data_IF_803464910880
#
_entry.id   IF_803464910880
#
_cell.length_a   1.000
_cell.length_b   1.000
_cell.length_c   1.000
_cell.angle_alpha   90.00
_cell.angle_beta   90.00
_cell.angle_gamma   90.00
#
_symmetry.space_group_name_H-M   'P 1'
#
loop_
_entity.id
_entity.type
_entity.pdbx_description
1 polymer ?
#
# COMPACT_ATOMS: atom_id res chain seq x y z
N UNK A 1 10.46 -8.78 11.61
CA UNK A 1 9.63 -8.76 10.69
C UNK A 1 10.66 -8.53 9.46
N UNK A 2 10.43 -9.03 8.55
CA UNK A 2 11.67 -9.11 7.47
C UNK A 2 10.07 -9.24 5.93
N UNK A 3 10.45 -8.64 5.58
CA UNK A 3 9.87 -8.35 3.94
C UNK A 3 11.19 -8.65 2.38
N UNK A 4 10.11 -9.47 1.39
CA UNK A 4 10.98 -9.85 0.39
C UNK A 4 10.37 -9.60 -1.04
N UNK A 5 10.79 -9.45 -1.88
CA UNK A 5 10.01 -9.31 -3.03
C UNK A 5 9.68 -7.86 -3.45
N UNK A 6 7.97 -7.83 -4.03
CA UNK A 6 7.67 -6.80 -5.12
C UNK A 6 6.64 -5.87 -3.61
N UNK A 7 6.86 -6.69 -2.20
CA UNK A 7 6.37 -5.98 -1.33
C UNK A 7 7.14 -5.11 -0.92
N UNK A 8 8.67 -5.64 -0.95
CA UNK A 8 9.79 -5.06 -0.41
C UNK A 8 10.18 -4.02 -0.63
N UNK A 9 11.09 -2.85 -0.60
CA UNK A 9 11.21 -1.02 -1.05
C UNK A 9 12.96 -1.90 -1.06
N UNK A 10 13.53 -2.44 -1.66
CA UNK A 10 15.17 -2.41 -1.38
C UNK A 10 16.32 -1.30 -1.39
N UNK A 11 15.52 -0.50 -2.73
CA UNK A 11 16.04 -0.01 -3.34
C UNK A 11 16.63 0.12 -4.48
N UNK A 12 16.77 -1.26 -4.97
CA UNK A 12 17.49 -1.66 -6.10
C UNK A 12 16.35 -0.68 -7.45
N UNK A 13 15.17 -0.82 -7.52
CA UNK A 13 14.99 -0.45 -8.73
C UNK A 13 14.30 1.04 -8.35
N UNK A 14 14.84 1.91 -7.97
CA UNK A 14 14.64 3.54 -7.16
C UNK A 14 12.56 3.59 -8.12
N UNK A 15 12.64 4.53 -8.71
CA UNK A 15 12.07 5.26 -9.38
C UNK A 15 11.39 4.75 -10.80
N UNK A 16 11.93 3.47 -11.27
CA UNK A 16 11.57 3.02 -12.62
C UNK A 16 12.38 1.92 -12.95
N UNK A 17 11.61 0.46 -12.38
CA UNK A 17 11.91 -0.80 -12.82
C UNK A 17 12.10 -1.10 -13.94
N UNK A 18 13.88 -1.65 -14.41
CA UNK A 18 14.12 -2.58 -15.47
C UNK A 18 13.35 -3.84 -15.72
N UNK A 19 12.83 -4.20 -16.87
CA UNK A 19 12.89 -5.44 -17.13
C UNK A 19 13.47 -6.74 -16.74
N UNK A 20 12.36 -7.63 -16.16
CA UNK A 20 13.63 -8.89 -16.01
C UNK A 20 14.08 -9.02 -14.62
N UNK A 21 14.23 -7.47 -13.78
CA UNK A 21 15.01 -7.52 -12.47
C UNK A 21 14.73 -8.25 -11.12
N UNK A 22 13.15 -8.22 -11.37
CA UNK A 22 12.50 -9.10 -10.25
C UNK A 22 12.33 -10.18 -10.16
N UNK A 23 12.46 -11.14 -10.96
CA UNK A 23 12.57 -12.44 -10.36
C UNK A 23 14.40 -12.56 -9.72
N UNK A 24 14.78 -12.21 -10.75
CA UNK A 24 16.44 -11.87 -9.92
C UNK A 24 16.54 -11.26 -8.00
N UNK A 25 15.80 -10.31 -7.95
CA UNK A 25 15.86 -9.88 -7.03
C UNK A 25 14.98 -10.66 -6.02
N UNK A 26 14.22 -11.15 -6.44
CA UNK A 26 12.99 -12.55 -5.14
C UNK A 26 14.16 -13.46 -4.81
N UNK A 27 15.32 -13.98 -5.78
CA UNK A 27 15.70 -14.82 -5.66
C UNK A 27 17.05 -14.41 -4.78
N UNK A 28 17.64 -13.54 -4.99
CA UNK A 28 18.83 -13.23 -3.91
C UNK A 28 18.06 -12.53 -2.76
N UNK A 29 17.13 -11.64 -2.72
CA UNK A 29 16.62 -11.03 -1.16
C UNK A 29 15.89 -12.74 -0.67
N UNK A 30 15.50 -13.37 -1.27
CA UNK A 30 14.83 -14.62 -0.65
C UNK A 30 15.63 -15.18 0.31
N UNK A 31 16.77 -15.68 -0.39
CA UNK A 31 18.35 -16.37 0.17
C UNK A 31 18.61 -15.29 1.36
N UNK A 32 18.84 -14.09 1.03
CA UNK A 32 19.37 -13.51 2.27
C UNK A 32 18.36 -13.42 3.20
N UNK A 33 17.06 -13.32 3.12
CA UNK A 33 16.16 -13.25 4.09
C UNK A 33 15.94 -14.26 5.12
N UNK A 34 16.41 -15.47 4.46
CA UNK A 34 16.39 -17.11 5.05
C UNK A 34 17.38 -16.67 6.39
N UNK A 35 18.69 -16.38 5.66
CA UNK A 35 19.94 -16.11 6.16
C UNK A 35 19.33 -15.63 7.63
N UNK A 36 18.79 -13.98 7.11
CA UNK A 36 18.78 -13.04 8.32
C UNK A 36 17.80 -13.69 9.43
N UNK A 37 17.00 -14.71 8.93
CA UNK A 37 15.62 -15.26 9.95
C UNK A 37 16.39 -16.00 11.11
N UNK A 38 17.17 -17.10 10.43
CA UNK A 38 18.20 -17.64 11.21
C UNK A 38 18.57 -17.15 12.34
N UNK A 39 19.40 -15.94 11.53
CA UNK A 39 20.10 -14.82 12.98
C UNK A 39 19.29 -14.59 13.89
N UNK A 40 17.88 -13.90 13.46
CA UNK A 40 16.74 -13.23 13.93
C UNK A 40 16.09 -14.60 14.79
N UNK A 41 15.98 -15.37 14.54
CA UNK A 41 15.48 -16.61 15.77
C UNK A 41 15.87 -16.90 17.25
N UNK A 42 17.34 -16.75 16.97
CA UNK A 42 18.31 -16.90 18.24
C UNK A 42 17.71 -15.70 19.68
N UNK A 43 17.35 -14.81 18.65
CA UNK A 43 17.06 -13.36 19.66
C UNK A 43 15.13 -12.93 19.57
N UNK A 44 14.25 -13.79 19.12
CA UNK A 44 13.17 -14.10 18.98
C UNK A 44 12.36 -14.01 20.46
N UNK A 45 11.57 -13.62 20.92
CA UNK A 45 10.73 -14.19 22.13
C UNK A 45 10.21 -15.25 21.66
N UNK A 46 9.54 -16.05 23.18
CA UNK A 46 8.78 -16.80 22.45
C UNK A 46 7.54 -16.46 22.17
N UNK A 47 6.74 -17.07 21.16
CA UNK A 47 5.41 -16.51 20.91
C UNK A 47 4.40 -16.58 21.72
N UNK A 48 3.79 -14.95 22.16
CA UNK A 48 2.60 -14.80 23.11
C UNK A 48 1.49 -15.96 22.64
N UNK A 49 0.84 -16.83 23.42
CA UNK A 49 -0.14 -17.68 23.05
C UNK A 49 -1.31 -16.31 22.64
N UNK A 50 -1.64 -16.23 21.45
CA UNK A 50 -2.99 -15.49 20.76
C UNK A 50 -4.25 -16.50 21.02
N UNK A 51 -5.68 -15.27 21.44
CA UNK A 51 -6.92 -16.08 21.65
C UNK A 51 -7.10 -15.94 20.25
N UNK A 52 -8.28 -17.24 19.99
CA UNK A 52 -9.16 -17.43 18.73
C UNK A 52 -9.30 -15.88 18.49
N UNK A 53 -9.80 -15.52 17.72
CA UNK A 53 -10.84 -14.15 16.92
C UNK A 53 -11.82 -14.69 17.63
N UNK A 54 -12.30 -13.83 18.58
CA UNK A 54 -14.08 -13.59 18.33
C UNK A 54 -14.87 -13.55 17.55
N UNK A 55 -15.24 -15.20 17.46
CA UNK A 55 -16.48 -14.78 15.98
C UNK A 55 -18.06 -14.38 16.63
N UNK A 56 -17.81 -13.61 17.67
CA UNK A 56 -18.77 -13.18 18.04
C UNK A 56 -20.04 -12.64 16.67
N UNK A 57 -20.98 -12.18 17.60
CA UNK A 57 -22.85 -12.33 16.71
C UNK A 57 -22.28 -10.78 15.39
N UNK A 58 -22.07 -11.53 14.93
CA UNK A 58 -21.56 -10.37 13.44
C UNK A 58 -23.38 -10.38 12.52
N UNK A 59 -23.81 -9.42 12.44
CA UNK A 59 -24.92 -9.28 11.50
C UNK A 59 -24.15 -10.23 10.11
N UNK A 60 -25.21 -10.34 9.26
CA UNK A 60 -24.76 -11.35 8.19
C UNK A 60 -25.88 -10.38 7.12
N UNK A 61 -24.73 -9.18 6.70
CA UNK A 61 -25.52 -8.27 5.59
C UNK A 61 -25.19 -8.79 3.78
N UNK A 62 -25.77 -8.06 2.96
CA UNK A 62 -25.43 -8.36 1.84
C UNK A 62 -24.29 -7.73 0.94
N UNK A 63 -23.23 -8.19 2.10
CA UNK A 63 -21.80 -7.53 1.88
C UNK A 63 -21.04 -7.77 0.41
N UNK A 64 -21.53 -8.06 -0.42
CA UNK A 64 -20.93 -8.53 -1.63
C UNK A 64 -20.86 -7.20 -2.83
N UNK A 65 -21.90 -7.33 -2.59
CA UNK A 65 -22.52 -5.73 -3.57
C UNK A 65 -21.67 -4.55 -2.98
N UNK A 66 -21.59 -4.68 -1.57
CA UNK A 66 -20.90 -3.20 -1.35
C UNK A 66 -19.22 -3.29 -1.53
N UNK A 67 -18.70 -4.31 -0.92
CA UNK A 67 -17.42 -4.81 -0.84
C UNK A 67 -17.09 -4.45 -2.85
N UNK A 68 -17.99 -5.09 -3.62
CA UNK A 68 -17.87 -5.16 -5.05
C UNK A 68 -17.85 -3.54 -5.90
N UNK A 69 -18.70 -2.74 -5.49
CA UNK A 69 -18.63 -1.39 -5.57
C UNK A 69 -17.42 -0.76 -5.00
N UNK A 70 -17.18 -0.94 -3.52
CA UNK A 70 -15.82 -0.05 -3.13
C UNK A 70 -14.62 -0.54 -3.91
N UNK A 71 -14.27 -1.73 -4.04
CA UNK A 71 -13.62 -2.20 -4.98
C UNK A 71 -13.56 -1.34 -6.47
N UNK A 72 -14.31 -1.84 -7.55
CA UNK A 72 -14.36 -0.71 -8.69
C UNK A 72 -14.17 0.73 -8.22
N UNK A 73 -15.21 1.23 -7.18
CA UNK A 73 -14.58 2.31 -7.41
C UNK A 73 -13.10 2.97 -6.94
N UNK A 74 -12.63 1.91 -6.25
CA UNK A 74 -10.69 2.82 -6.15
C UNK A 74 -10.47 2.53 -6.93
N UNK A 75 -10.76 1.44 -7.99
CA UNK A 75 -9.97 0.92 -9.59
C UNK A 75 -10.12 1.89 -9.88
N UNK A 76 -11.69 2.69 -10.39
CA UNK A 76 -11.57 3.77 -11.13
C UNK A 76 -11.23 4.99 -10.34
N UNK A 77 -11.12 4.99 -9.57
CA UNK A 77 -10.28 6.75 -8.77
C UNK A 77 -8.95 6.91 -9.33
N UNK A 78 -8.28 5.80 -8.92
CA UNK A 78 -6.76 5.21 -9.39
C UNK A 78 -6.44 5.30 -10.58
N UNK A 79 -7.07 5.00 -11.45
CA UNK A 79 -7.21 4.74 -12.65
C UNK A 79 -6.87 6.59 -13.01
N UNK A 80 -8.52 7.22 -13.11
CA UNK A 80 -8.30 8.26 -13.48
C UNK A 80 -7.64 9.72 -12.83
N UNK A 81 -6.76 9.34 -11.75
CA UNK A 81 -6.65 10.59 -11.03
C UNK A 81 -5.37 10.15 -10.90
N UNK A 82 -4.62 8.97 -10.39
CA UNK A 82 -3.49 8.46 -10.32
C UNK A 82 -2.54 7.73 -11.20
N UNK A 83 -2.68 7.91 -12.54
CA UNK A 83 -2.27 7.00 -13.25
C UNK A 83 -1.42 7.81 -13.65
N UNK A 84 -0.55 7.75 -15.32
CA UNK A 84 0.66 8.04 -15.38
C UNK A 84 1.00 9.40 -15.43
N UNK A 85 0.09 10.25 -16.09
CA UNK A 85 0.18 11.87 -15.58
C UNK A 85 -0.58 12.25 -14.71
N UNK A 86 0.10 12.74 -13.63
CA UNK A 86 -0.58 13.49 -12.30
C UNK A 86 -0.61 15.01 -12.02
N UNK A 87 -1.67 15.56 -11.38
CA UNK A 87 -1.75 17.06 -11.29
C UNK A 87 -2.30 17.28 -9.52
N UNK A 88 -1.40 17.67 -8.67
CA UNK A 88 -1.88 18.35 -7.15
C UNK A 88 -3.46 18.12 -6.92
N UNK A 89 -4.22 19.01 -8.27
CA UNK A 89 -5.51 19.14 -7.72
C UNK A 89 -6.40 17.30 -7.94
N UNK A 90 -5.82 16.35 -8.84
CA UNK A 90 -6.38 15.52 -8.93
C UNK A 90 -6.22 14.25 -7.91
N UNK A 91 -4.94 14.61 -7.60
CA UNK A 91 -4.11 13.75 -6.27
C UNK A 91 -5.21 13.95 -5.21
N UNK A 92 -5.31 15.55 -4.55
CA UNK A 92 -5.95 15.85 -3.37
C UNK A 92 -7.92 15.21 -3.77
N UNK A 93 -8.51 15.24 -4.51
CA UNK A 93 -9.68 14.67 -5.33
C UNK A 93 -9.37 13.02 -4.91
N UNK A 94 -8.69 12.26 -5.30
CA UNK A 94 -8.60 11.12 -4.91
C UNK A 94 -8.12 10.71 -3.41
N UNK A 95 -7.56 11.46 -3.35
CA UNK A 95 -7.10 11.46 -0.90
C UNK A 95 -8.68 11.87 -0.47
N UNK A 96 -9.34 12.78 -0.91
CA UNK A 96 -10.31 12.85 -0.36
C UNK A 96 -11.86 11.79 -0.27
N UNK A 97 -11.76 11.44 -1.60
CA UNK A 97 -12.42 10.19 -1.50
C UNK A 97 -12.09 8.59 -0.93
N UNK A 98 -10.84 8.66 -1.54
CA UNK A 98 -9.94 7.54 -0.09
C UNK A 98 -10.18 7.24 1.08
N UNK A 99 -10.13 8.50 1.64
CA UNK A 99 -10.08 8.92 2.99
C UNK A 99 -11.70 8.53 3.70
N UNK A 100 -12.93 9.00 3.22
CA UNK A 100 -14.17 8.69 3.06
C UNK A 100 -14.26 7.24 2.97
N UNK A 101 -13.68 6.46 1.98
CA UNK A 101 -14.00 5.06 1.67
C UNK A 101 -13.46 4.29 3.03
N UNK A 102 -12.30 4.43 3.24
CA UNK A 102 -11.63 3.83 4.14
C UNK A 102 -12.06 4.21 5.65
N UNK A 103 -12.76 5.10 5.66
CA UNK A 103 -13.76 5.42 6.85
C UNK A 103 -14.72 4.42 7.06
N UNK A 104 -15.67 4.16 6.31
CA UNK A 104 -16.31 3.23 5.49
C UNK A 104 -16.30 1.38 5.70
N UNK A 105 -15.16 1.52 5.35
CA UNK A 105 -14.08 0.23 5.45
C UNK A 105 -13.93 -0.08 6.75
N UNK A 106 -13.55 1.25 7.56
CA UNK A 106 -13.29 0.91 9.07
C UNK A 106 -14.43 0.44 9.63
N UNK A 107 -15.73 1.00 9.79
CA UNK A 107 -16.56 1.05 10.29
C UNK A 107 -17.37 -0.26 10.25
N UNK A 108 -17.94 -1.01 8.74
CA UNK A 108 -17.82 -2.15 8.80
C UNK A 108 -16.88 -3.20 9.32
N UNK A 109 -15.38 -2.88 9.45
CA UNK A 109 -14.69 -4.26 9.80
C UNK A 109 -14.62 -4.68 11.36
N UNK A 110 -15.65 -3.68 12.53
CA UNK A 110 -15.96 -3.89 13.42
C UNK A 110 -17.40 -4.14 13.79
N UNK A 111 -17.68 -4.16 12.49
CA UNK A 111 -19.59 -4.24 12.97
C UNK A 111 -20.12 -5.61 12.20
N UNK A 112 -19.40 -6.07 11.79
CA UNK A 112 -19.83 -7.57 10.87
C UNK A 112 -18.35 -8.85 10.42
N UNK A 113 -18.58 -9.69 9.65
CA UNK A 113 -17.88 -11.11 9.81
C UNK A 113 -17.15 -10.76 8.90
N UNK A 114 -15.44 -10.70 8.84
CA UNK A 114 -14.59 -10.94 7.85
C UNK A 114 -15.03 -11.32 6.92
N UNK A 115 -14.95 -11.42 5.75
CA UNK A 115 -14.33 -12.56 4.48
C UNK A 115 -12.99 -11.97 4.23
N UNK A 116 -12.79 -13.10 3.71
CA UNK A 116 -11.63 -12.88 2.25
C UNK A 116 -11.35 -11.38 1.71
N UNK A 117 -12.46 -11.06 1.01
CA UNK A 117 -12.68 -9.99 -0.13
C UNK A 117 -12.96 -8.85 0.45
N UNK A 118 -13.43 -8.43 2.10
CA UNK A 118 -13.62 -7.34 3.01
C UNK A 118 -12.22 -6.83 3.38
N UNK A 119 -11.07 -7.98 3.59
CA UNK A 119 -10.07 -7.91 3.80
C UNK A 119 -8.89 -7.86 2.84
N UNK A 120 -9.24 -7.71 1.49
CA UNK A 120 -8.65 -7.63 0.77
C UNK A 120 -8.77 -6.12 0.12
N UNK A 121 -10.02 -5.68 0.18
CA UNK A 121 -10.74 -4.73 -0.10
C UNK A 121 -9.69 -3.57 0.54
N UNK A 122 -10.04 -3.71 2.28
CA UNK A 122 -9.25 -3.07 3.46
C UNK A 122 -7.68 -2.39 2.57
N UNK A 123 -6.93 -3.76 2.29
CA UNK A 123 -5.42 -3.84 2.00
C UNK A 123 -5.38 -2.46 0.43
N UNK A 124 -6.65 -2.96 -0.22
CA UNK A 124 -5.95 -2.24 -1.42
C UNK A 124 -6.72 -0.61 -1.27
N UNK A 125 -7.75 -0.53 -0.46
CA UNK A 125 -7.74 0.76 -0.14
C UNK A 125 -7.05 1.73 0.97
N UNK A 126 -5.91 1.23 1.71
CA UNK A 126 -4.78 1.55 2.19
C UNK A 126 -3.44 1.49 1.78
N UNK A 127 -3.18 0.65 0.44
CA UNK A 127 -1.91 0.70 -0.79
C UNK A 127 -2.32 1.83 -1.22
N UNK A 128 -3.70 2.22 -1.80
CA UNK A 128 -4.17 3.51 -2.97
C UNK A 128 -4.02 4.46 -2.17
N UNK A 129 -4.31 5.08 -0.33
CA UNK A 129 -4.55 5.92 -0.15
C UNK A 129 -2.68 6.17 0.22
N UNK A 130 -1.32 5.30 0.56
CA UNK A 130 -0.46 5.85 0.66
C UNK A 130 0.29 6.09 -1.06
N UNK A 131 -0.11 5.48 -1.64
CA UNK A 131 0.62 5.73 -3.31
C UNK A 131 0.08 7.08 -3.27
N UNK A 132 -1.38 7.90 -2.95
CA UNK A 132 -1.88 9.34 -3.40
C UNK A 132 -1.12 10.08 -2.44
N UNK A 133 -0.88 9.26 -1.01
CA UNK A 133 0.18 10.66 -0.10
C UNK A 133 1.77 10.82 -0.42
N UNK A 134 1.58 9.57 -1.21
CA UNK A 134 3.91 9.70 -1.45
C UNK A 134 3.39 10.58 -2.38
N UNK A 135 2.86 10.22 -3.68
CA UNK A 135 2.91 11.37 -4.99
C UNK A 135 2.14 13.05 -4.58
N UNK A 136 1.18 13.28 -3.40
CA UNK A 136 1.33 14.87 -2.96
C UNK A 136 2.47 14.94 -2.16
N UNK A 137 3.31 14.24 -1.46
CA UNK A 137 4.81 14.47 -0.55
C UNK A 137 5.83 14.92 -1.90
N UNK A 138 5.81 14.20 -2.78
CA UNK A 138 6.71 14.14 -3.68
C UNK A 138 6.46 15.06 -4.86
N UNK A 139 6.97 16.51 -4.80
CA UNK A 139 6.68 17.78 -5.37
C UNK A 139 7.95 17.63 -6.55
N UNK A 140 7.88 16.86 -7.43
CA UNK A 140 9.30 16.57 -8.45
C UNK A 140 8.98 15.22 -9.61
N UNK A 141 8.95 15.59 -10.59
CA UNK A 141 8.88 14.36 -11.64
C UNK A 141 10.05 13.55 -11.63
N UNK A 142 10.12 12.35 -11.77
CA UNK A 142 11.21 11.52 -11.40
C UNK A 142 10.61 10.14 -11.71
N UNK A 143 11.30 9.15 -12.90
CA UNK A 143 11.20 7.93 -13.37
C UNK A 143 9.57 8.05 -13.52
N UNK A 144 8.75 6.94 -13.58
CA UNK A 144 7.49 6.66 -13.14
C UNK A 144 6.55 7.49 -12.40
N UNK A 145 7.29 8.65 -11.96
CA UNK A 145 6.35 9.80 -10.89
C UNK A 145 6.50 10.91 -11.78
N UNK A 146 5.26 11.27 -12.48
CA UNK A 146 5.48 12.26 -13.48
C UNK A 146 4.45 13.37 -12.72
N UNK A 147 4.17 14.35 -12.65
CA UNK A 147 3.26 15.40 -12.24
C UNK A 147 3.64 16.63 -12.87
N UNK A 148 1.97 16.96 -13.49
CA UNK A 148 2.75 18.40 -14.43
C UNK A 148 2.81 19.81 -13.27
N UNK A 149 2.24 19.87 -12.46
CA UNK A 149 2.75 20.64 -11.13
C UNK A 149 4.56 20.99 -11.03
N UNK A 150 5.32 20.37 -10.95
CA UNK A 150 6.23 20.08 -10.86
C UNK A 150 6.89 19.20 -11.66
N UNK A 151 7.32 19.52 -13.21
CA UNK A 151 7.45 19.00 -14.16
C UNK A 151 9.08 18.28 -14.40
N UNK A 152 9.99 18.59 -13.57
CA UNK A 152 11.25 18.64 -13.23
C UNK A 152 11.30 17.74 -12.19
N UNK A 153 12.75 17.63 -12.26
CA UNK A 153 13.97 16.55 -11.35
C UNK A 153 14.20 17.25 -10.75
N UNK A 154 13.84 17.37 -9.26
CA UNK A 154 14.68 17.93 -8.20
C UNK A 154 15.90 17.42 -6.95
N UNK A 155 16.78 17.24 -7.94
CA UNK A 155 17.62 16.34 -6.61
C UNK A 155 18.69 17.29 -5.84
N UNK A 156 18.11 18.50 -5.47
CA UNK A 156 18.57 18.96 -3.93
C UNK A 156 17.41 18.55 -2.85
N UNK A 157 15.82 18.50 -3.19
CA UNK A 157 15.23 18.20 -2.08
C UNK A 157 14.79 16.79 -2.15
N UNK A 158 14.74 16.08 -3.30
CA UNK A 158 13.64 14.74 -3.73
C UNK A 158 14.84 13.63 -4.03
N UNK A 159 15.89 13.64 -3.93
CA UNK A 159 17.44 12.65 -3.89
C UNK A 159 16.86 11.41 -3.21
N UNK A 160 15.96 11.15 -2.54
CA UNK A 160 15.65 10.07 -1.45
C UNK A 160 14.29 9.58 -1.52
N UNK A 161 14.04 8.57 -0.97
CA UNK A 161 13.00 7.87 -0.43
C UNK A 161 11.89 8.34 0.04
N UNK A 162 10.83 8.38 -0.45
CA UNK A 162 9.28 8.74 0.16
C UNK A 162 9.19 7.92 1.50
N UNK A 163 9.11 8.16 2.55
CA UNK A 163 8.90 7.54 3.48
C UNK A 163 7.80 7.90 4.44
N UNK A 164 6.73 6.74 4.47
CA UNK A 164 5.56 7.49 5.19
C UNK A 164 5.22 6.26 6.68
N UNK A 165 5.15 6.50 7.81
CA UNK A 165 4.71 5.95 9.08
C UNK A 165 3.16 5.56 9.11
N UNK A 166 2.98 5.19 10.15
CA UNK A 166 1.52 4.79 11.05
C UNK A 166 1.25 5.69 11.79
N UNK A 167 2.61 6.15 12.11
CA UNK A 167 2.37 7.53 13.28
C UNK A 167 2.80 8.82 13.11
N UNK A 168 2.59 8.91 11.25
CA UNK A 168 3.51 9.67 10.71
C UNK A 168 3.31 9.74 9.24
#
# INVERSE_FOLDING_TARGET
>A
LLAIGEVSCTGLHGANRLASNSLLEGLVFGARAAQAAEELLEMTPEPVEVPPPDEGAFAQPDEAVVVSHNWDEIRRLMWNYVGIVRTTKRLLRAKARLDLLREEIRQYYWQYKLTRDFVELRNIADVAHMIVRCALERKESRGLHYTLDYPYRDDVNFRRDTVISRNG
#
